data_IF_186225491167
#
_entry.id   IF_186225491167
#
_cell.length_a   1.000
_cell.length_b   1.000
_cell.length_c   1.000
_cell.angle_alpha   90.00
_cell.angle_beta   90.00
_cell.angle_gamma   90.00
#
_symmetry.space_group_name_H-M   'P 1'
#
loop_
_entity.id
_entity.type
_entity.pdbx_description
1 polymer ?
#
# COMPACT_ATOMS: atom_id res chain seq x y z
N UNK A 1 23.47 24.98 -29.99
CA UNK A 1 22.05 25.16 -29.59
C UNK A 1 21.58 24.14 -28.27
N UNK A 2 21.43 25.13 -27.16
CA UNK A 2 21.38 24.75 -25.50
C UNK A 2 20.01 23.87 -25.61
N UNK A 3 19.97 22.70 -25.02
CA UNK A 3 18.71 21.85 -24.87
C UNK A 3 18.20 22.52 -23.50
N UNK A 4 16.36 22.53 -23.77
CA UNK A 4 15.39 23.15 -22.81
C UNK A 4 15.79 22.51 -20.91
N UNK A 5 16.08 23.09 -20.09
CA UNK A 5 16.20 22.21 -19.39
C UNK A 5 14.84 22.54 -18.89
N UNK A 6 14.01 20.94 -19.01
CA UNK A 6 13.07 20.89 -18.06
C UNK A 6 12.79 21.52 -16.66
N UNK A 7 12.07 22.63 -16.56
CA UNK A 7 11.62 23.43 -15.47
C UNK A 7 10.94 21.95 -14.41
N UNK A 8 11.05 21.44 -13.10
CA UNK A 8 10.91 20.55 -12.54
C UNK A 8 9.81 20.75 -12.35
N UNK A 9 8.31 20.42 -12.90
CA UNK A 9 7.06 20.49 -12.78
C UNK A 9 6.73 19.92 -10.88
N UNK A 10 6.47 20.30 -10.74
CA UNK A 10 5.72 20.24 -9.30
C UNK A 10 4.42 20.68 -9.53
N UNK A 11 3.36 19.37 -9.10
CA UNK A 11 1.62 19.30 -8.83
C UNK A 11 1.76 20.25 -7.98
N UNK A 12 0.29 21.00 -8.34
CA UNK A 12 -0.04 22.07 -6.57
C UNK A 12 -0.49 20.86 -5.29
N UNK A 13 -0.54 19.67 -6.09
CA UNK A 13 -0.81 19.01 -4.79
C UNK A 13 0.07 18.24 -3.82
N UNK A 14 1.67 18.07 -4.75
CA UNK A 14 2.40 18.22 -3.93
C UNK A 14 3.12 19.34 -2.93
N UNK A 15 2.82 20.73 -3.86
CA UNK A 15 2.95 21.97 -3.01
C UNK A 15 1.84 22.03 -1.82
N UNK A 16 0.70 21.66 -2.44
CA UNK A 16 -0.29 21.70 -1.11
C UNK A 16 0.25 20.73 -0.12
N UNK A 17 0.72 19.97 -0.28
CA UNK A 17 1.45 18.38 1.03
C UNK A 17 2.22 18.74 1.44
N UNK A 18 3.46 19.48 1.11
CA UNK A 18 4.14 20.29 2.03
C UNK A 18 4.38 21.60 2.31
N UNK A 19 3.17 22.30 1.97
CA UNK A 19 2.80 23.41 2.91
C UNK A 19 1.99 22.73 4.12
N UNK A 20 1.41 21.57 4.22
CA UNK A 20 0.44 21.26 4.99
C UNK A 20 1.51 20.71 6.00
N UNK A 21 2.46 20.16 5.65
CA UNK A 21 3.62 19.18 6.82
C UNK A 21 4.31 20.46 7.50
N UNK A 22 4.56 21.29 6.93
CA UNK A 22 5.34 22.42 7.08
C UNK A 22 4.66 23.28 8.75
N UNK A 23 3.17 23.76 8.12
CA UNK A 23 2.34 24.27 9.25
C UNK A 23 1.46 23.13 10.26
N UNK A 24 1.91 21.88 10.22
CA UNK A 24 1.80 21.13 11.33
C UNK A 24 2.62 19.77 11.08
N UNK A 25 4.34 20.09 11.58
CA UNK A 25 4.74 19.49 11.99
C UNK A 25 4.46 17.55 12.92
N UNK A 26 3.12 18.49 13.72
CA UNK A 26 2.30 16.67 14.77
C UNK A 26 1.98 16.28 13.67
N UNK A 27 1.47 16.07 12.62
CA UNK A 27 0.63 15.29 11.91
C UNK A 27 1.71 13.84 10.91
N UNK A 28 3.12 14.10 11.01
CA UNK A 28 4.11 12.83 10.97
C UNK A 28 3.78 11.66 12.04
N UNK A 29 3.99 12.32 13.30
CA UNK A 29 3.40 11.62 14.14
C UNK A 29 1.91 10.78 14.35
N UNK A 30 1.36 11.51 14.85
CA UNK A 30 -0.31 10.92 13.92
C UNK A 30 -0.55 10.20 13.12
N UNK A 31 0.67 10.21 11.65
CA UNK A 31 0.39 9.22 10.88
C UNK A 31 1.20 8.37 11.26
N UNK A 32 2.06 7.75 12.21
CA UNK A 32 2.77 6.92 12.22
C UNK A 32 2.03 6.00 13.21
N UNK A 33 1.39 6.71 14.14
CA UNK A 33 0.25 6.15 14.87
C UNK A 33 -1.49 5.55 14.52
N UNK A 34 -1.65 6.66 13.10
CA UNK A 34 -2.69 5.81 12.70
C UNK A 34 -2.35 4.64 11.91
N UNK A 35 -1.04 4.87 10.95
CA UNK A 35 -0.72 3.38 10.16
C UNK A 35 -0.28 2.23 11.15
N UNK A 36 0.23 2.21 12.39
CA UNK A 36 0.35 1.33 13.55
C UNK A 36 -1.09 0.60 14.04
N UNK A 37 -2.01 1.51 14.02
CA UNK A 37 -3.35 1.26 14.71
C UNK A 37 -4.26 -0.34 13.63
N UNK A 38 -3.99 -0.30 12.49
CA UNK A 38 -4.41 -1.52 11.98
C UNK A 38 -3.82 -2.28 11.53
N UNK A 39 -2.92 -2.64 12.13
CA UNK A 39 -1.88 -3.72 11.67
C UNK A 39 -1.44 -5.04 12.85
N UNK A 40 -1.49 -4.15 14.40
CA UNK A 40 -2.01 -4.88 15.89
C UNK A 40 -3.32 -5.94 15.61
N UNK A 41 -2.61 -7.27 14.84
CA UNK A 41 -4.00 -8.48 14.51
C UNK A 41 -3.00 -9.68 15.85
N UNK A 42 -3.49 -9.72 16.80
CA UNK A 42 -2.96 -11.21 17.31
C UNK A 42 -4.12 -12.54 16.49
N UNK A 43 -2.69 -13.26 15.40
CA UNK A 43 -3.20 -14.59 15.17
C UNK A 43 -2.80 -15.41 16.21
N UNK A 44 -4.20 -16.09 16.47
CA UNK A 44 -4.21 -17.50 16.51
C UNK A 44 -3.72 -18.87 15.38
N UNK A 45 -2.74 -19.50 16.58
CA UNK A 45 -2.13 -19.98 15.60
C UNK A 45 -2.59 -21.47 15.03
N UNK A 46 -3.79 -21.96 16.12
CA UNK A 46 -4.51 -23.27 15.43
C UNK A 46 -5.17 -22.22 14.67
N UNK A 47 -5.80 -21.40 13.92
CA UNK A 47 -6.93 -20.92 13.00
C UNK A 47 -5.92 -21.02 11.93
N UNK A 48 -4.91 -20.46 12.39
CA UNK A 48 -3.64 -19.76 11.23
C UNK A 48 -3.28 -21.40 9.89
N UNK A 49 -3.23 -22.43 11.17
CA UNK A 49 -2.98 -23.71 10.47
C UNK A 49 -3.96 -24.25 9.94
N UNK A 50 -5.29 -24.16 10.48
CA UNK A 50 -6.32 -24.61 9.97
C UNK A 50 -6.56 -24.15 8.12
N UNK A 51 -5.88 -23.27 8.32
CA UNK A 51 -6.55 -22.00 7.16
C UNK A 51 -5.12 -22.66 6.26
N UNK A 52 -4.22 -22.83 6.51
CA UNK A 52 -3.42 -23.50 5.69
C UNK A 52 -3.66 -24.87 5.30
N UNK A 53 -3.82 -25.54 6.06
CA UNK A 53 -4.26 -26.86 5.76
C UNK A 53 -5.50 -26.89 4.93
N UNK A 54 -6.26 -25.89 4.79
CA UNK A 54 -7.56 -25.89 3.89
C UNK A 54 -7.33 -25.48 2.87
N UNK A 55 -6.43 -24.84 2.53
CA UNK A 55 -5.56 -24.21 1.24
C UNK A 55 -5.78 -24.93 -0.23
N UNK A 56 -6.77 -24.40 -1.29
CA UNK A 56 -6.91 -25.03 -2.40
C UNK A 56 -5.80 -24.84 -3.47
N UNK A 57 -5.28 -25.26 -4.12
CA UNK A 57 -4.63 -24.97 -5.24
C UNK A 57 -5.47 -24.06 -6.39
N UNK A 58 -4.75 -22.99 -6.64
CA UNK A 58 -5.97 -22.13 -7.96
C UNK A 58 -4.88 -22.10 -8.70
N UNK A 59 -5.30 -21.72 -10.10
CA UNK A 59 -4.67 -21.98 -10.93
C UNK A 59 -4.58 -19.90 -11.23
N UNK A 60 -3.05 -19.54 -12.18
CA UNK A 60 -3.03 -18.25 -12.54
C UNK A 60 -4.09 -17.72 -13.06
N UNK A 61 -5.04 -17.99 -13.70
CA UNK A 61 -6.29 -17.58 -14.09
C UNK A 61 -7.42 -18.46 -14.36
N UNK A 62 -8.16 -18.73 -12.97
CA UNK A 62 -9.00 -19.21 -12.51
C UNK A 62 -10.59 -18.82 -13.80
N UNK A 63 -10.62 -18.07 -14.08
CA UNK A 63 -11.44 -18.03 -15.65
C UNK A 63 -11.22 -19.08 -16.46
N UNK A 64 -10.50 -19.26 -16.88
CA UNK A 64 -9.24 -20.23 -17.95
C UNK A 64 -9.37 -21.77 -17.49
N UNK A 65 -9.54 -22.10 -16.35
CA UNK A 65 -9.06 -23.54 -15.70
C UNK A 65 -9.82 -24.60 -16.92
N UNK A 66 -11.15 -23.77 -17.54
CA UNK A 66 -12.11 -25.14 -18.28
C UNK A 66 -11.14 -25.14 -19.43
N UNK A 67 -10.19 -24.48 -19.90
CA UNK A 67 -9.21 -24.34 -21.16
C UNK A 67 -8.44 -25.57 -21.48
N UNK A 68 -7.68 -25.89 -20.07
CA UNK A 68 -6.76 -26.95 -19.61
C UNK A 68 -7.47 -28.68 -19.66
N UNK A 69 -8.30 -28.58 -19.91
CA UNK A 69 -9.22 -30.12 -19.89
C UNK A 69 -8.60 -31.03 -21.31
#
# INVERSE_FOLDING_TARGET
>A
MSKPTIDNYESEHTQFLRELFEKRPYLAEQQKEARAMWWDKKLNQEELKRFTESKVPQSSYVYFDWLKK
#
